data_IF_208441818151
#
_entry.id   IF_208441818151
#
_cell.length_a   1.000
_cell.length_b   1.000
_cell.length_c   1.000
_cell.angle_alpha   90.00
_cell.angle_beta   90.00
_cell.angle_gamma   90.00
#
_symmetry.space_group_name_H-M   'P 1'
#
loop_
_entity.id
_entity.type
_entity.pdbx_description
1 polymer ?
#
# COMPACT_ATOMS: atom_id res chain seq x y z
N UNK A 1 -2.72 18.68 41.95
CA UNK A 1 -4.05 18.42 43.48
C UNK A 1 -3.95 17.43 44.06
N UNK A 2 -4.47 16.36 42.82
CA UNK A 2 -4.96 14.70 43.32
C UNK A 2 -3.82 14.27 43.70
N UNK A 3 -2.79 14.10 42.90
CA UNK A 3 -1.37 13.61 43.22
C UNK A 3 -0.80 14.29 44.17
N UNK A 4 -0.63 15.54 44.52
CA UNK A 4 -0.19 15.94 45.38
C UNK A 4 -0.68 15.70 47.10
N UNK A 5 -1.74 15.34 47.12
CA UNK A 5 -2.49 14.82 48.25
C UNK A 5 -2.63 13.37 48.53
N UNK A 6 -1.52 12.62 47.56
CA UNK A 6 -1.79 10.99 47.75
C UNK A 6 0.14 11.01 47.88
N UNK A 7 -0.01 9.49 48.41
CA UNK A 7 1.38 8.91 48.88
C UNK A 7 2.25 8.70 48.14
N UNK A 8 2.09 9.12 46.60
CA UNK A 8 2.93 9.08 45.31
C UNK A 8 4.49 9.67 45.74
N UNK A 9 4.42 10.47 46.48
CA UNK A 9 5.77 11.28 46.44
C UNK A 9 6.69 10.84 47.18
N UNK A 10 6.57 9.99 47.87
CA UNK A 10 6.93 8.62 48.89
C UNK A 10 7.44 7.30 48.34
N UNK A 11 6.24 7.20 47.31
CA UNK A 11 6.87 5.74 46.49
C UNK A 11 7.45 6.16 45.43
N UNK A 12 7.13 7.10 44.37
CA UNK A 12 7.79 7.49 43.10
C UNK A 12 8.46 8.88 43.42
N UNK A 13 9.95 9.32 44.31
CA UNK A 13 9.82 10.48 44.43
C UNK A 13 10.26 10.91 43.07
N UNK A 14 11.29 10.51 41.94
CA UNK A 14 12.14 10.85 40.92
C UNK A 14 10.97 11.40 39.87
N UNK A 15 9.70 10.11 39.74
CA UNK A 15 8.60 11.00 38.77
C UNK A 15 7.62 11.66 39.36
N UNK A 16 7.76 11.41 40.74
CA UNK A 16 6.81 12.86 40.97
C UNK A 16 7.57 14.04 41.16
N UNK A 17 9.05 14.57 41.25
CA UNK A 17 9.78 15.50 40.79
C UNK A 17 9.39 16.04 39.23
N UNK A 18 9.65 14.88 38.48
CA UNK A 18 9.14 15.49 37.09
C UNK A 18 8.13 15.58 36.55
N UNK A 19 6.95 15.10 37.30
CA UNK A 19 5.39 15.30 36.65
C UNK A 19 5.01 16.35 37.50
N UNK A 20 4.75 16.51 38.57
CA UNK A 20 3.95 17.60 39.63
C UNK A 20 4.94 18.63 39.74
N UNK A 21 6.07 18.53 39.81
CA UNK A 21 6.74 19.87 40.32
C UNK A 21 7.39 20.64 39.27
N UNK A 22 8.26 19.84 37.97
CA UNK A 22 8.81 20.11 36.89
C UNK A 22 7.58 20.47 35.68
N UNK A 23 6.45 20.13 35.49
CA UNK A 23 5.60 20.07 34.79
C UNK A 23 6.02 19.50 33.71
N UNK A 24 6.83 18.36 33.46
CA UNK A 24 7.39 17.98 32.15
C UNK A 24 6.62 17.25 31.10
N UNK A 25 5.19 16.90 32.31
CA UNK A 25 4.17 16.00 31.51
C UNK A 25 3.65 16.88 29.37
N UNK A 26 4.03 18.24 29.85
CA UNK A 26 3.63 18.65 28.57
C UNK A 26 4.27 18.72 27.19
N UNK A 27 4.07 17.73 26.58
CA UNK A 27 4.30 17.18 25.06
C UNK A 27 5.11 16.07 25.42
N UNK A 28 4.66 15.03 26.61
CA UNK A 28 5.59 13.82 26.94
C UNK A 28 4.35 12.45 27.17
N UNK A 29 3.59 12.36 26.15
CA UNK A 29 2.62 10.93 26.27
C UNK A 29 3.09 10.07 26.50
N UNK A 30 4.19 9.39 26.51
CA UNK A 30 4.55 8.52 27.17
C UNK A 30 4.92 8.26 28.75
N UNK A 31 5.40 9.77 29.21
CA UNK A 31 5.66 9.55 30.97
C UNK A 31 4.72 9.92 31.15
N UNK A 32 3.56 10.21 30.26
CA UNK A 32 2.06 10.76 31.31
C UNK A 32 1.43 9.56 30.71
N UNK A 33 1.51 8.43 30.23
CA UNK A 33 0.97 7.13 30.37
C UNK A 33 1.31 6.17 30.97
N UNK A 34 2.97 6.24 31.30
CA UNK A 34 3.61 5.95 32.10
C UNK A 34 3.16 5.64 33.66
N UNK A 35 2.99 7.31 33.83
CA UNK A 35 2.58 7.61 35.15
C UNK A 35 1.07 7.31 35.85
N UNK A 36 0.22 7.02 34.89
CA UNK A 36 -1.43 6.71 35.29
C UNK A 36 -1.59 5.58 35.37
N UNK A 37 -0.70 4.78 34.26
CA UNK A 37 -1.30 3.54 34.56
C UNK A 37 -0.31 2.97 35.39
N UNK A 38 0.96 3.40 36.47
CA UNK A 38 1.45 2.92 37.66
C UNK A 38 0.51 3.32 38.54
N UNK A 39 -0.62 4.59 38.73
CA UNK A 39 -1.20 4.73 40.11
C UNK A 39 -3.01 3.88 39.72
N UNK A 40 -2.98 3.44 38.47
CA UNK A 40 -4.30 2.63 38.30
C UNK A 40 -3.81 1.18 38.25
N UNK A 41 -2.92 0.32 38.12
CA UNK A 41 -2.26 -0.89 38.61
C UNK A 41 -2.49 -0.63 40.17
N UNK A 42 -2.04 -0.20 40.97
CA UNK A 42 -2.13 -0.35 42.05
C UNK A 42 -2.63 0.93 43.57
N UNK A 43 -3.62 1.21 42.91
CA UNK A 43 -4.48 2.47 44.12
C UNK A 43 -4.62 2.52 45.08
N UNK A 44 -4.57 1.46 45.71
CA UNK A 44 -4.34 1.11 47.10
C UNK A 44 -2.94 1.56 47.52
N UNK A 45 -1.62 1.46 47.40
CA UNK A 45 -0.56 1.79 47.34
C UNK A 45 -0.24 3.13 47.28
N UNK A 46 -0.88 4.35 46.81
CA UNK A 46 -1.15 5.44 46.34
C UNK A 46 -1.93 6.22 47.59
N UNK A 47 -2.61 5.67 47.98
CA UNK A 47 -4.12 6.33 49.03
C UNK A 47 -4.71 6.57 47.89
N UNK A 48 -4.85 6.63 46.37
CA UNK A 48 -5.87 6.91 45.60
C UNK A 48 -7.27 6.41 45.92
N UNK A 49 -8.14 6.84 45.84
CA UNK A 49 -9.71 6.27 45.83
C UNK A 49 -10.20 6.44 44.74
N UNK A 50 -11.13 5.01 44.43
CA UNK A 50 -11.87 4.66 42.81
C UNK A 50 -12.45 6.45 42.39
N UNK A 51 -13.03 6.96 42.95
CA UNK A 51 -13.90 8.18 42.34
C UNK A 51 -12.39 8.91 41.51
N UNK A 52 -11.47 9.13 42.36
CA UNK A 52 -10.58 10.30 42.22
C UNK A 52 -9.47 9.22 40.89
N UNK A 53 -9.83 8.08 41.17
CA UNK A 53 -9.12 7.15 39.94
C UNK A 53 -9.57 7.50 38.43
N UNK A 54 -10.96 7.23 38.79
CA UNK A 54 -11.67 7.16 37.38
C UNK A 54 -11.65 8.65 36.91
N UNK A 55 -11.60 9.64 37.66
CA UNK A 55 -11.20 10.81 36.99
C UNK A 55 -9.86 11.27 36.72
N UNK A 56 -9.28 10.35 36.64
CA UNK A 56 -7.76 10.93 36.58
C UNK A 56 -7.81 9.66 35.31
N UNK A 57 -8.16 8.79 35.26
CA UNK A 57 -8.21 8.00 33.42
C UNK A 57 -9.12 8.78 32.97
N UNK A 58 -10.21 9.33 33.12
CA UNK A 58 -11.27 9.61 32.18
C UNK A 58 -10.29 11.03 31.70
N UNK A 59 -9.86 12.08 32.48
CA UNK A 59 -8.87 13.31 31.78
C UNK A 59 -7.30 12.48 31.38
N UNK A 60 -6.99 11.84 31.44
CA UNK A 60 -5.96 11.05 30.45
C UNK A 60 -5.69 10.53 29.45
N UNK A 61 -6.92 9.87 29.05
CA UNK A 61 -7.89 9.34 28.13
C UNK A 61 -7.59 10.86 27.17
N UNK A 62 -8.16 11.49 27.62
CA UNK A 62 -8.22 12.96 26.80
C UNK A 62 -6.57 13.60 26.38
N UNK A 63 -5.79 13.93 27.68
CA UNK A 63 -4.81 14.08 27.25
C UNK A 63 -4.02 13.43 26.35
N UNK A 64 -3.97 12.09 26.32
CA UNK A 64 -2.90 10.63 25.86
C UNK A 64 -3.69 10.93 24.75
N UNK A 65 -5.52 11.34 24.16
CA UNK A 65 -5.77 11.90 22.34
C UNK A 65 -4.95 12.76 22.23
N UNK A 66 -5.28 14.08 23.30
CA UNK A 66 -4.62 15.52 22.47
C UNK A 66 -2.83 15.37 22.44
N UNK A 67 -2.22 14.33 23.33
CA UNK A 67 -0.77 14.77 23.25
C UNK A 67 -0.79 13.42 22.05
N UNK A 68 -1.35 12.19 21.86
CA UNK A 68 -1.51 10.96 20.84
C UNK A 68 -1.41 11.47 19.32
N UNK A 69 -2.28 12.42 19.49
CA UNK A 69 -1.89 12.78 17.73
C UNK A 69 -0.53 13.42 17.19
N UNK A 70 0.26 13.84 18.57
CA UNK A 70 1.60 14.19 18.78
C UNK A 70 2.51 12.76 18.11
N UNK A 71 3.15 12.89 16.82
CA UNK A 71 4.12 11.99 16.76
C UNK A 71 5.11 11.78 17.77
N UNK A 72 5.70 10.56 18.79
CA UNK A 72 6.39 10.25 19.14
C UNK A 72 7.62 9.70 18.96
N UNK A 73 8.75 9.77 19.29
CA UNK A 73 10.24 9.19 18.48
C UNK A 73 10.10 7.89 18.67
N UNK A 74 10.28 7.07 17.45
CA UNK A 74 10.16 5.62 17.49
C UNK A 74 10.83 4.82 18.58
N UNK A 75 12.61 5.50 18.84
CA UNK A 75 13.13 4.87 19.79
C UNK A 75 12.69 4.52 21.05
N UNK A 76 11.73 5.80 21.38
CA UNK A 76 11.38 5.90 23.19
C UNK A 76 9.58 4.83 22.76
N UNK A 77 9.36 4.88 22.16
CA UNK A 77 7.97 4.02 21.81
C UNK A 77 8.81 2.39 22.22
N UNK A 78 9.62 2.13 21.16
CA UNK A 78 10.45 0.93 21.21
C UNK A 78 10.79 0.23 22.66
N UNK A 79 11.39 1.01 23.51
CA UNK A 79 12.12 1.35 24.74
C UNK A 79 10.86 1.02 25.79
N UNK A 80 9.42 1.99 25.57
CA UNK A 80 8.04 1.30 26.12
C UNK A 80 7.68 0.67 26.28
N UNK A 81 7.42 0.18 24.84
CA UNK A 81 7.17 -1.55 24.91
C UNK A 81 7.45 -2.37 25.61
N UNK A 82 9.48 -2.60 25.49
CA UNK A 82 10.03 -3.48 25.87
C UNK A 82 10.53 -3.07 27.16
N UNK A 83 10.12 -2.20 28.32
CA UNK A 83 10.29 -2.07 29.60
C UNK A 83 9.50 -2.81 29.99
N UNK A 84 10.51 -3.58 31.57
CA UNK A 84 9.48 -4.75 32.40
C UNK A 84 8.55 -4.29 33.31
N UNK A 85 8.77 -2.19 33.18
CA UNK A 85 7.72 -1.55 34.81
C UNK A 85 6.35 -1.45 34.07
N UNK A 86 5.67 -2.25 35.37
CA UNK A 86 4.42 -2.27 35.80
C UNK A 86 3.91 -1.06 34.96
N UNK A 87 4.45 0.47 34.92
CA UNK A 87 3.49 1.33 34.24
C UNK A 87 3.33 1.55 32.74
N UNK A 88 4.43 0.45 32.50
CA UNK A 88 4.56 0.12 30.63
C UNK A 88 3.28 -0.90 30.16
N UNK A 89 2.83 -1.74 31.24
CA UNK A 89 2.01 -2.28 30.56
C UNK A 89 -0.12 -2.18 31.04
N UNK A 90 -0.57 -3.12 30.58
CA UNK A 90 -1.77 -2.61 30.81
C UNK A 90 -2.36 -4.54 31.14
N UNK A 91 -3.27 -3.75 32.54
CA UNK A 91 -4.06 -5.19 32.50
C UNK A 91 -5.47 -5.31 31.83
N UNK A 92 -5.98 -6.16 31.47
CA UNK A 92 -7.20 -6.03 30.84
C UNK A 92 -8.20 -6.95 31.87
N UNK A 93 -9.53 -7.20 31.22
CA UNK A 93 -10.83 -7.67 32.18
C UNK A 93 -10.10 -9.14 31.43
N UNK A 94 -10.29 -9.68 33.27
CA UNK A 94 -9.44 -11.26 33.14
C UNK A 94 -8.59 -11.21 34.09
N UNK A 95 -7.25 -10.47 34.58
CA UNK A 95 -6.46 -10.35 35.14
C UNK A 95 -4.93 -10.49 33.89
N UNK A 96 -4.92 -10.76 32.80
CA UNK A 96 -3.76 -10.82 31.93
C UNK A 96 -3.20 -9.65 31.89
N UNK A 97 -1.81 -9.62 31.34
CA UNK A 97 -1.12 -8.34 31.91
C UNK A 97 -0.15 -8.16 30.17
N UNK A 98 -0.70 -7.05 29.49
CA UNK A 98 0.38 -6.75 28.25
C UNK A 98 1.10 -5.76 28.01
N UNK A 99 1.31 -5.77 27.01
CA UNK A 99 2.17 -4.59 26.62
C UNK A 99 1.01 -3.77 25.93
N UNK A 100 1.67 -2.47 25.99
CA UNK A 100 0.77 -1.78 24.93
C UNK A 100 1.90 -0.48 24.70
N UNK A 101 1.12 0.22 23.22
CA UNK A 101 1.81 1.15 22.64
C UNK A 101 0.57 2.31 22.87
N UNK A 102 1.38 3.93 23.75
CA UNK A 102 0.33 4.48 24.06
C UNK A 102 0.01 5.40 23.01
N UNK A 103 0.57 5.64 21.86
CA UNK A 103 0.10 6.12 20.59
C UNK A 103 0.96 5.24 19.45
N UNK A 104 0.20 5.49 18.52
CA UNK A 104 0.57 4.56 16.95
C UNK A 104 1.25 5.52 15.78
N UNK A 105 1.43 6.63 16.37
CA UNK A 105 1.84 8.16 15.72
C UNK A 105 3.32 8.16 16.16
N UNK A 106 4.17 7.61 15.20
CA UNK A 106 5.72 8.00 15.27
C UNK A 106 6.66 8.79 13.95
N UNK A 107 7.81 9.13 14.51
CA UNK A 107 8.88 9.75 14.12
C UNK A 107 10.39 9.21 14.06
N UNK A 108 10.91 9.33 12.98
CA UNK A 108 12.16 9.19 13.02
C UNK A 108 12.94 10.43 13.14
N UNK A 109 13.97 10.64 13.44
CA UNK A 109 14.79 12.00 13.29
C UNK A 109 15.64 12.03 12.33
N UNK A 110 16.24 12.54 11.12
CA UNK A 110 16.67 12.66 10.24
C UNK A 110 18.15 13.68 10.18
N UNK A 111 19.65 12.71 9.97
CA UNK A 111 20.64 13.34 10.00
C UNK A 111 20.84 13.51 8.77
N UNK A 112 20.49 14.53 8.09
CA UNK A 112 20.18 15.01 6.76
C UNK A 112 21.77 14.78 6.11
N UNK A 113 22.74 15.67 6.82
CA UNK A 113 24.47 15.22 6.81
C UNK A 113 24.96 13.89 6.49
N UNK A 114 24.53 13.04 7.40
CA UNK A 114 24.82 11.41 7.46
C UNK A 114 24.08 10.88 6.30
N UNK A 115 22.54 10.98 5.30
CA UNK A 115 22.06 10.57 4.34
C UNK A 115 22.52 11.14 3.11
N UNK A 116 23.50 11.90 2.84
CA UNK A 116 23.87 12.59 1.63
C UNK A 116 25.36 12.16 2.46
N UNK A 117 25.97 12.16 2.75
CA UNK A 117 27.34 11.74 3.09
C UNK A 117 27.60 9.79 2.91
N UNK A 118 26.70 9.09 3.38
CA UNK A 118 26.30 7.89 3.09
C UNK A 118 26.19 7.39 1.64
N UNK A 119 25.51 8.79 0.56
CA UNK A 119 24.68 8.08 -0.38
C UNK A 119 23.47 7.54 -0.72
N UNK A 120 22.84 7.74 0.58
CA UNK A 120 21.63 7.03 0.84
C UNK A 120 20.66 7.81 -0.18
N UNK A 121 21.25 9.54 0.20
CA UNK A 121 20.10 10.52 -0.88
C UNK A 121 21.23 11.20 -1.54
N UNK A 122 21.29 11.34 -3.23
CA UNK A 122 21.90 11.46 -3.92
C UNK A 122 21.31 13.36 -3.58
N UNK A 123 22.69 14.06 -4.21
CA UNK A 123 22.83 15.32 -3.72
C UNK A 123 21.75 16.32 -4.50
N UNK A 124 21.66 15.46 -5.65
CA UNK A 124 20.37 16.08 -6.52
C UNK A 124 18.95 16.34 -6.03
N UNK A 125 18.87 15.60 -4.67
CA UNK A 125 17.65 15.20 -3.85
C UNK A 125 17.44 15.92 -3.23
N UNK A 126 18.69 16.71 -2.29
CA UNK A 126 18.81 16.73 -1.16
C UNK A 126 17.99 18.33 -0.50
N UNK A 127 17.04 18.60 -1.10
CA UNK A 127 16.21 19.63 -1.08
C UNK A 127 15.08 19.42 -0.76
N UNK A 128 14.64 17.76 -1.32
CA UNK A 128 13.44 16.76 -0.75
C UNK A 128 13.66 16.04 0.67
N UNK A 129 14.99 16.46 1.28
CA UNK A 129 14.87 15.58 2.88
C UNK A 129 14.18 16.23 4.01
N UNK A 130 13.11 15.65 4.29
CA UNK A 130 12.38 15.92 5.53
C UNK A 130 13.22 15.93 6.80
N UNK A 131 13.07 16.76 7.78
CA UNK A 131 13.71 16.96 8.76
C UNK A 131 13.61 15.46 10.03
N UNK A 132 12.20 14.95 10.07
CA UNK A 132 11.70 13.47 10.32
C UNK A 132 10.83 13.06 9.64
N UNK A 133 10.89 12.03 9.96
CA UNK A 133 9.92 11.03 8.72
C UNK A 133 8.77 10.43 9.68
N UNK A 134 8.02 10.99 9.50
CA UNK A 134 6.42 11.44 10.13
C UNK A 134 5.53 9.71 9.78
N UNK A 135 5.12 8.94 10.40
CA UNK A 135 3.64 8.16 9.89
C UNK A 135 2.69 7.66 11.08
N UNK A 136 1.76 6.63 10.99
CA UNK A 136 1.17 6.22 11.75
C UNK A 136 1.27 4.95 11.52
N UNK A 137 1.44 4.08 12.32
CA UNK A 137 1.30 2.13 12.44
C UNK A 137 -0.55 2.23 12.14
N UNK A 138 -0.17 1.57 10.89
CA UNK A 138 -1.82 0.86 10.59
C UNK A 138 -2.38 -0.01 11.43
N UNK A 139 -3.61 -0.06 11.88
CA UNK A 139 -4.14 -0.68 12.95
C UNK A 139 -4.54 -0.47 14.31
N UNK A 140 -4.68 -1.50 15.14
CA UNK A 140 -4.90 -1.65 16.39
C UNK A 140 -4.21 -1.78 17.28
N UNK A 141 -3.02 -2.59 16.54
CA UNK A 141 -2.11 -3.21 17.86
C UNK A 141 -0.88 -3.47 16.93
N UNK A 142 0.50 -3.98 17.40
CA UNK A 142 1.67 -3.82 16.82
C UNK A 142 2.37 -5.96 17.19
N UNK A 143 2.05 -6.18 15.67
CA UNK A 143 2.67 -8.04 16.13
C UNK A 143 4.15 -8.08 16.70
N UNK A 144 4.70 -9.20 16.74
CA UNK A 144 6.11 -9.32 17.23
C UNK A 144 6.84 -8.84 15.99
N UNK A 145 6.78 -9.36 14.75
CA UNK A 145 7.28 -9.32 13.56
C UNK A 145 7.32 -7.76 13.29
N UNK A 146 5.90 -6.85 13.41
CA UNK A 146 6.13 -5.27 12.96
C UNK A 146 7.09 -4.79 14.37
N UNK A 147 7.28 -5.03 15.52
CA UNK A 147 8.06 -4.58 16.26
C UNK A 147 9.41 -5.00 15.98
N UNK A 148 9.57 -5.73 15.59
CA UNK A 148 10.93 -6.73 15.22
C UNK A 148 11.68 -4.69 14.15
N UNK A 149 10.72 -4.98 13.10
CA UNK A 149 11.01 -3.93 12.13
C UNK A 149 11.08 -2.37 12.47
N UNK A 150 10.42 -2.45 13.58
CA UNK A 150 10.31 -1.01 14.22
C UNK A 150 11.63 -0.46 14.85
N UNK A 151 11.92 -1.58 15.64
CA UNK A 151 13.30 -1.70 16.39
C UNK A 151 14.42 -1.47 15.32
N UNK A 152 14.07 -2.03 14.60
CA UNK A 152 15.56 -1.95 13.50
C UNK A 152 15.57 -0.70 12.75
N UNK A 153 14.53 -0.21 12.89
CA UNK A 153 14.47 1.40 12.42
C UNK A 153 15.02 2.36 13.33
N UNK A 154 14.50 2.34 14.36
CA UNK A 154 14.66 2.99 15.64
C UNK A 154 15.94 2.85 16.00
N UNK A 155 17.07 2.06 15.52
CA UNK A 155 18.61 1.71 16.34
C UNK A 155 18.89 1.83 15.01
N UNK A 156 18.61 1.96 13.60
CA UNK A 156 19.78 1.85 12.56
C UNK A 156 20.25 3.01 12.40
N UNK A 157 20.01 4.53 12.97
CA UNK A 157 20.35 5.84 12.82
C UNK A 157 21.05 5.96 11.35
N UNK A 158 19.93 5.62 10.51
CA UNK A 158 20.47 5.65 8.76
C UNK A 158 22.21 5.12 8.59
N UNK A 159 22.38 3.96 9.39
CA UNK A 159 23.66 3.53 8.73
C UNK A 159 23.73 2.74 8.17
N UNK A 160 22.64 1.56 7.73
CA UNK A 160 22.24 0.62 6.97
C UNK A 160 20.86 0.67 5.86
N UNK A 161 20.94 0.67 4.55
CA UNK A 161 20.04 0.68 3.99
C UNK A 161 18.68 -0.20 4.73
N UNK A 162 17.62 0.24 4.68
CA UNK A 162 16.38 -0.47 4.82
C UNK A 162 15.42 -0.85 3.43
N UNK A 163 15.01 -2.18 3.51
CA UNK A 163 14.92 -2.08 2.28
C UNK A 163 13.45 -3.54 2.75
N UNK A 164 12.52 -2.76 1.69
CA UNK A 164 10.65 -3.78 1.79
C UNK A 164 11.14 -4.74 0.58
N UNK A 165 10.40 -5.83 0.84
CA UNK A 165 9.69 -6.54 -0.57
C UNK A 165 8.91 -6.24 -0.76
N UNK A 166 8.71 -6.16 -2.09
CA UNK A 166 7.52 -5.14 -3.06
C UNK A 166 6.07 -6.75 -3.10
N UNK A 167 6.25 -8.18 -2.54
CA UNK A 167 5.53 -9.18 -2.13
C UNK A 167 4.54 -9.18 -1.23
N UNK A 168 5.18 -8.29 -0.31
CA UNK A 168 4.13 -8.45 0.83
C UNK A 168 2.99 -7.87 1.25
N UNK A 169 2.12 -8.18 2.22
CA UNK A 169 0.62 -8.03 2.66
C UNK A 169 1.18 -5.82 3.23
N UNK A 170 -0.04 -5.16 2.76
CA UNK A 170 0.52 -4.14 3.07
C UNK A 170 0.95 -3.58 4.50
N UNK A 171 0.31 -4.52 5.69
CA UNK A 171 0.54 -4.26 7.19
C UNK A 171 1.90 -4.53 7.08
N UNK A 172 2.94 -5.24 6.29
CA UNK A 172 3.98 -5.84 6.68
C UNK A 172 5.02 -4.17 6.51
N UNK A 173 4.42 -2.93 5.22
CA UNK A 173 4.82 -1.58 5.25
C UNK A 173 4.82 -0.69 6.41
N UNK A 174 3.70 -0.85 7.52
CA UNK A 174 3.55 -0.26 8.76
C UNK A 174 3.06 0.98 8.24
N UNK A 175 2.60 1.59 7.42
CA UNK A 175 2.49 2.75 7.01
C UNK A 175 3.36 3.87 6.51
N UNK A 176 4.63 3.27 5.90
CA UNK A 176 5.88 3.65 5.73
C UNK A 176 5.72 4.14 4.05
N UNK A 177 4.64 3.53 3.44
CA UNK A 177 4.77 3.39 1.93
C UNK A 177 4.88 4.91 1.50
N UNK A 178 4.84 6.05 1.87
CA UNK A 178 4.84 7.46 1.12
C UNK A 178 6.40 7.91 1.61
N UNK A 179 7.07 6.98 2.01
CA UNK A 179 8.69 6.80 2.04
C UNK A 179 9.78 6.07 1.52
N UNK A 180 8.68 5.17 0.42
CA UNK A 180 8.94 4.38 -0.44
C UNK A 180 10.14 5.13 -1.60
N UNK A 181 10.44 4.02 -1.83
CA UNK A 181 11.90 4.24 -3.57
C UNK A 181 11.53 2.84 -3.88
N UNK A 182 10.42 2.54 -5.09
CA UNK A 182 11.26 1.73 -6.26
C UNK A 182 12.75 1.12 -6.67
N UNK A 183 13.63 0.42 -5.76
CA UNK A 183 14.93 0.09 -6.11
C UNK A 183 15.13 -1.10 -6.45
N UNK A 184 15.17 -1.19 -7.62
CA UNK A 184 14.59 -3.14 -8.65
C UNK A 184 13.41 -3.71 -8.12
N UNK A 185 13.75 -4.37 -7.75
CA UNK A 185 12.05 -5.35 -6.77
C UNK A 185 11.98 -5.28 -5.54
N UNK A 186 12.79 -4.10 -5.06
CA UNK A 186 12.39 -4.08 -4.08
C UNK A 186 12.13 -2.70 -3.67
N UNK A 187 11.50 -2.42 -2.30
CA UNK A 187 11.31 -0.93 -1.77
C UNK A 187 12.59 -0.45 -0.98
N UNK A 188 13.05 0.42 -1.20
CA UNK A 188 13.96 1.56 -0.29
C UNK A 188 13.26 2.18 0.34
N UNK A 189 13.41 2.51 1.67
CA UNK A 189 13.12 3.46 2.64
C UNK A 189 13.95 4.16 2.76
N UNK A 190 13.71 5.94 2.78
CA UNK A 190 14.08 6.94 2.30
C UNK A 190 13.47 8.13 2.95
N UNK A 191 14.31 9.43 4.13
CA UNK A 191 13.40 10.31 4.54
C UNK A 191 13.16 11.59 3.10
N UNK A 192 12.38 10.89 2.02
CA UNK A 192 11.71 11.74 1.31
C UNK A 192 10.51 11.58 1.51
N UNK A 193 9.28 12.42 1.37
CA UNK A 193 7.32 11.93 1.68
C UNK A 193 7.54 12.18 -0.07
N UNK A 194 7.01 11.14 -0.70
CA UNK A 194 6.06 11.14 -1.65
C UNK A 194 4.76 10.23 -1.66
N UNK A 195 3.46 11.27 -2.81
CA UNK A 195 2.38 10.54 -3.03
C UNK A 195 2.63 9.15 -2.76
N UNK A 196 1.32 8.29 -3.05
CA UNK A 196 1.35 7.13 -2.55
C UNK A 196 -0.14 7.09 -3.30
N UNK A 197 -0.60 6.12 -4.00
CA UNK A 197 -1.62 5.01 -4.32
C UNK A 197 -1.75 3.79 -3.85
N UNK A 198 -3.25 3.22 -3.71
CA UNK A 198 -3.37 1.45 -3.25
C UNK A 198 -2.29 0.76 -4.02
N UNK A 199 -2.09 1.48 -5.51
CA UNK A 199 -1.39 0.60 -6.53
C UNK A 199 0.37 0.82 -6.08
N UNK A 200 0.63 2.40 -6.14
CA UNK A 200 1.53 2.87 -6.50
C UNK A 200 2.40 3.14 -5.24
N UNK A 201 3.37 2.45 -4.45
CA UNK A 201 4.35 3.10 -3.73
C UNK A 201 5.21 3.59 -3.79
N UNK A 202 5.35 4.36 -3.01
CA UNK A 202 6.84 5.50 -3.24
C UNK A 202 6.79 6.23 -4.25
N UNK A 203 8.51 6.39 -4.56
CA UNK A 203 8.89 7.40 -5.32
C UNK A 203 9.75 6.13 -6.73
N UNK A 204 10.14 6.52 -7.71
CA UNK A 204 11.17 5.72 -8.26
C UNK A 204 12.51 6.63 -8.70
N UNK A 205 13.70 6.07 -9.14
CA UNK A 205 14.75 6.70 -9.23
C UNK A 205 15.20 6.00 -11.23
N UNK A 206 14.66 7.01 -11.96
CA UNK A 206 14.77 6.25 -13.18
C UNK A 206 16.24 5.54 -13.69
N UNK A 207 17.07 6.45 -13.32
CA UNK A 207 18.73 6.22 -13.43
C UNK A 207 18.94 4.62 -13.24
N UNK A 208 18.79 4.52 -11.51
CA UNK A 208 18.83 3.41 -10.85
C UNK A 208 18.03 2.12 -11.59
N UNK A 209 16.60 2.26 -11.62
CA UNK A 209 15.93 1.41 -11.91
C UNK A 209 16.11 0.78 -13.41
N UNK A 210 16.02 1.80 -14.15
CA UNK A 210 17.15 1.57 -15.81
C UNK A 210 17.99 0.34 -15.91
N UNK A 211 19.11 1.06 -14.95
CA UNK A 211 20.18 0.26 -14.99
C UNK A 211 19.94 -1.19 -14.46
N UNK A 212 19.55 -1.11 -13.68
CA UNK A 212 18.58 -2.49 -12.96
C UNK A 212 18.24 -3.40 -13.93
N UNK A 213 17.00 -3.07 -14.23
CA UNK A 213 16.31 -4.02 -15.59
C UNK A 213 16.72 -3.91 -16.71
N UNK A 214 17.58 -3.32 -17.74
CA UNK A 214 18.01 -3.22 -18.37
C UNK A 214 19.72 -4.06 -18.91
N UNK A 215 20.19 -3.86 -17.58
CA UNK A 215 21.62 -4.36 -17.92
C UNK A 215 21.71 -5.04 -16.38
N UNK A 216 21.53 -5.20 -15.52
CA UNK A 216 22.20 -5.78 -14.40
C UNK A 216 21.08 -7.41 -13.89
N UNK A 217 19.78 -6.95 -14.45
CA UNK A 217 19.13 -8.31 -13.76
C UNK A 217 19.04 -9.74 -14.82
N UNK A 218 18.97 -10.48 -14.38
CA UNK A 218 18.57 -12.11 -14.95
C UNK A 218 17.84 -12.45 -14.53
N UNK A 219 17.26 -12.91 -15.81
CA UNK A 219 15.34 -13.25 -15.55
C UNK A 219 15.46 -14.66 -15.39
N UNK A 220 16.13 -15.64 -15.44
CA UNK A 220 16.17 -17.02 -15.16
C UNK A 220 15.40 -18.02 -15.99
N UNK A 221 15.34 -17.46 -17.36
CA UNK A 221 14.99 -18.04 -18.65
C UNK A 221 13.71 -18.48 -18.65
N UNK A 222 12.58 -17.69 -18.42
CA UNK A 222 11.48 -17.41 -18.33
C UNK A 222 10.72 -16.87 -19.96
N UNK A 223 11.66 -16.55 -20.76
CA UNK A 223 11.52 -16.87 -21.96
C UNK A 223 11.18 -17.86 -22.85
N UNK A 224 11.58 -18.90 -21.90
CA UNK A 224 11.80 -19.84 -22.55
C UNK A 224 10.14 -20.83 -22.88
N UNK A 225 9.78 -20.38 -24.18
CA UNK A 225 8.60 -21.22 -24.27
C UNK A 225 8.26 -23.04 -23.65
N UNK A 226 9.58 -23.89 -23.31
CA UNK A 226 9.78 -25.18 -22.86
C UNK A 226 9.96 -25.13 -21.03
N UNK A 227 9.34 -24.12 -20.98
CA UNK A 227 9.29 -23.68 -18.82
C UNK A 227 7.78 -23.54 -19.00
N UNK A 228 7.32 -24.15 -18.04
CA UNK A 228 5.78 -24.20 -17.26
C UNK A 228 5.82 -22.76 -16.36
N UNK A 229 4.91 -22.14 -16.57
CA UNK A 229 5.19 -20.73 -15.30
C UNK A 229 3.73 -21.25 -15.19
N UNK A 230 4.07 -21.66 -13.46
CA UNK A 230 2.88 -21.79 -12.39
C UNK A 230 1.96 -20.82 -12.46
N UNK A 231 1.11 -20.82 -11.60
CA UNK A 231 0.38 -19.46 -10.94
C UNK A 231 1.11 -18.78 -9.85
N UNK A 232 2.18 -19.17 -9.15
CA UNK A 232 2.76 -18.36 -7.85
C UNK A 232 4.25 -17.76 -9.11
N UNK A 233 4.29 -18.39 -9.91
CA UNK A 233 5.48 -17.80 -10.90
C UNK A 233 4.69 -16.81 -11.88
N UNK A 234 3.56 -16.93 -12.32
CA UNK A 234 3.25 -16.06 -12.95
C UNK A 234 2.52 -14.45 -12.80
N UNK A 235 2.17 -14.67 -10.59
CA UNK A 235 1.73 -13.87 -10.02
C UNK A 235 3.45 -13.03 -9.55
N UNK A 236 4.30 -13.72 -9.94
CA UNK A 236 5.68 -12.74 -9.55
C UNK A 236 5.99 -11.86 -10.81
N UNK A 237 5.69 -12.37 -11.80
CA UNK A 237 6.34 -11.47 -12.88
C UNK A 237 5.11 -10.59 -13.66
N UNK A 238 3.91 -10.49 -12.78
CA UNK A 238 3.02 -9.17 -12.92
C UNK A 238 3.56 -8.40 -12.04
N UNK A 239 4.50 -8.45 -10.63
CA UNK A 239 4.80 -7.42 -9.75
C UNK A 239 6.29 -7.02 -10.77
N UNK A 240 6.88 -7.60 -11.40
CA UNK A 240 7.94 -7.33 -12.61
C UNK A 240 7.99 -6.25 -13.65
N UNK A 241 5.89 -7.26 -14.12
CA UNK A 241 6.20 -6.10 -14.92
C UNK A 241 5.46 -4.83 -14.88
N UNK A 242 4.76 -4.23 -13.26
CA UNK A 242 4.43 -3.10 -12.75
C UNK A 242 5.96 -2.08 -12.55
N UNK A 243 7.34 -3.05 -12.35
CA UNK A 243 8.32 -2.24 -12.43
C UNK A 243 8.59 -1.81 -13.42
N UNK A 244 8.47 -2.51 -14.43
CA UNK A 244 8.91 -2.13 -16.30
C UNK A 244 7.80 -0.65 -16.34
N UNK A 245 6.36 -0.93 -15.69
CA UNK A 245 5.17 0.20 -16.12
C UNK A 245 6.05 1.36 -15.47
N UNK A 246 6.33 0.94 -13.95
CA UNK A 246 6.26 2.41 -13.56
C UNK A 246 8.12 3.48 -14.09
N UNK A 247 8.69 2.43 -14.66
CA UNK A 247 9.83 2.57 -15.55
C UNK A 247 9.95 3.76 -16.76
N UNK A 248 9.06 3.02 -17.63
CA UNK A 248 8.78 3.69 -18.90
C UNK A 248 7.57 4.67 -18.74
N UNK A 249 6.79 4.70 -17.69
CA UNK A 249 5.89 5.58 -17.51
C UNK A 249 6.36 7.11 -16.79
N UNK A 250 7.56 6.75 -16.26
CA UNK A 250 8.42 8.33 -15.78
C UNK A 250 9.02 8.47 -16.62
N UNK A 251 9.57 7.63 -17.53
CA UNK A 251 10.84 7.88 -18.89
C UNK A 251 10.08 8.77 -20.16
N UNK A 252 8.56 8.57 -19.74
CA UNK A 252 7.76 9.09 -20.83
C UNK A 252 7.50 10.57 -20.08
N UNK A 253 7.34 11.06 -18.76
CA UNK A 253 7.12 12.10 -18.11
C UNK A 253 8.32 12.86 -18.28
N UNK A 254 10.01 11.92 -17.73
CA UNK A 254 11.08 12.90 -18.48
C UNK A 254 11.05 13.17 -19.82
N UNK A 255 10.32 13.00 -20.78
CA UNK A 255 10.63 13.50 -21.80
C UNK A 255 11.49 11.82 -22.74
N UNK A 256 12.16 11.18 -22.13
CA UNK A 256 13.20 10.18 -22.51
C UNK A 256 12.54 9.15 -23.22
N UNK A 257 11.54 9.33 -24.62
CA UNK A 257 10.73 8.32 -25.48
C UNK A 257 11.22 7.48 -25.85
N UNK A 258 12.55 7.53 -26.39
CA UNK A 258 13.48 6.47 -26.88
C UNK A 258 13.72 5.42 -26.16
N UNK A 259 14.06 5.71 -24.55
CA UNK A 259 14.42 4.88 -23.07
C UNK A 259 13.08 4.06 -22.89
N UNK A 260 11.82 5.11 -22.74
CA UNK A 260 10.61 4.35 -22.42
C UNK A 260 10.01 3.30 -23.35
N UNK A 261 10.44 3.57 -24.75
CA UNK A 261 10.41 2.16 -25.67
C UNK A 261 11.68 0.82 -25.35
N UNK A 262 12.05 1.62 -24.97
CA UNK A 262 13.13 0.41 -24.76
C UNK A 262 12.71 -0.46 -23.94
N UNK A 263 12.05 0.15 -22.48
CA UNK A 263 11.97 -0.66 -21.30
C UNK A 263 10.51 -1.29 -21.36
N UNK A 264 9.73 -0.97 -22.54
CA UNK A 264 8.53 -1.55 -22.79
C UNK A 264 9.24 -3.09 -23.78
N UNK A 265 9.76 -2.18 -24.72
CA UNK A 265 10.21 -3.87 -25.38
C UNK A 265 11.03 -4.52 -24.93
N UNK A 266 11.70 -4.11 -24.31
CA UNK A 266 12.51 -5.05 -22.85
C UNK A 266 12.06 -6.15 -21.91
N UNK A 267 10.63 -5.27 -21.51
CA UNK A 267 9.91 -6.40 -20.51
C UNK A 267 9.02 -7.36 -21.71
N UNK A 268 8.92 -7.11 -23.25
CA UNK A 268 8.37 -8.03 -23.71
C UNK A 268 9.50 -9.53 -24.09
N UNK A 269 10.67 -8.95 -24.19
CA UNK A 269 11.20 -9.32 -24.86
C UNK A 269 11.91 -10.34 -23.31
N UNK A 270 11.78 -10.20 -22.28
CA UNK A 270 12.16 -10.97 -21.40
C UNK A 270 10.75 -11.61 -20.53
N UNK A 271 9.76 -11.20 -20.96
CA UNK A 271 8.23 -11.83 -20.34
C UNK A 271 7.50 -12.11 -21.85
N UNK A 272 7.68 -12.91 -22.62
CA UNK A 272 7.11 -13.11 -23.97
C UNK A 272 5.63 -13.27 -23.70
N UNK A 273 4.66 -12.70 -24.25
CA UNK A 273 3.03 -12.72 -24.46
C UNK A 273 2.79 -14.41 -24.09
N UNK A 274 3.62 -14.88 -24.97
CA UNK A 274 2.99 -16.48 -25.29
C UNK A 274 3.42 -17.53 -24.64
N UNK A 275 4.46 -17.30 -23.48
CA UNK A 275 5.37 -17.74 -22.32
C UNK A 275 4.62 -17.33 -20.89
N UNK A 276 4.52 -15.85 -20.62
CA UNK A 276 3.98 -15.79 -19.45
C UNK A 276 2.78 -15.05 -20.04
N UNK A 277 1.65 -15.22 -19.44
CA UNK A 277 0.40 -14.72 -19.74
C UNK A 277 0.14 -12.91 -19.23
N UNK A 278 -0.57 -12.35 -20.76
CA UNK A 278 -0.84 -11.30 -20.37
C UNK A 278 -1.41 -11.01 -18.44
N UNK A 279 -0.96 -10.04 -18.13
CA UNK A 279 -1.77 -9.32 -16.80
C UNK A 279 -2.55 -8.34 -16.81
N UNK A 280 -3.27 -7.34 -16.05
CA UNK A 280 -3.73 -6.07 -16.04
C UNK A 280 -2.75 -5.39 -16.58
N UNK A 281 -1.28 -5.21 -16.66
CA UNK A 281 -0.70 -4.17 -16.01
C UNK A 281 -0.12 -4.40 -18.09
N UNK A 282 -0.17 -4.98 -18.72
CA UNK A 282 -0.10 -5.38 -20.23
C UNK A 282 -0.99 -4.03 -20.84
N UNK A 283 -2.19 -3.87 -20.25
CA UNK A 283 -3.14 -3.42 -21.28
C UNK A 283 -2.29 -1.38 -20.73
N UNK A 284 -2.32 -1.39 -19.81
CA UNK A 284 -1.28 -0.13 -19.63
C UNK A 284 -0.02 0.51 -20.08
N UNK A 285 0.97 -0.81 -20.32
CA UNK A 285 1.81 -1.11 -20.99
C UNK A 285 1.74 -0.99 -23.14
N UNK A 286 0.91 -1.21 -23.50
CA UNK A 286 0.58 -1.19 -24.49
C UNK A 286 -0.31 0.63 -24.90
N UNK A 287 -0.98 0.88 -23.63
CA UNK A 287 -1.56 2.58 -23.73
C UNK A 287 0.03 3.35 -24.04
N UNK A 288 0.90 2.78 -23.21
CA UNK A 288 2.24 3.75 -23.28
C UNK A 288 2.97 3.65 -24.75
N UNK A 289 2.84 2.31 -25.42
CA UNK A 289 3.28 2.38 -26.40
C UNK A 289 2.57 3.51 -27.84
N UNK A 290 0.99 3.73 -27.41
CA UNK A 290 0.06 4.53 -28.40
C UNK A 290 0.78 5.99 -27.77
N UNK A 291 0.80 6.34 -26.84
CA UNK A 291 1.20 7.69 -26.60
C UNK A 291 2.76 7.55 -26.64
N UNK A 292 3.80 6.92 -27.24
CA UNK A 292 4.75 7.07 -27.60
C UNK A 292 5.12 6.78 -29.41
N UNK A 293 3.70 6.45 -29.65
CA UNK A 293 3.31 6.48 -31.36
C UNK A 293 4.14 5.41 -31.53
N UNK A 294 3.94 4.00 -31.26
CA UNK A 294 4.13 2.65 -31.47
C UNK A 294 2.90 2.06 -31.88
N UNK A 295 2.25 2.59 -32.63
CA UNK A 295 0.72 2.35 -32.44
C UNK A 295 0.52 0.43 -32.95
N UNK A 296 1.34 0.42 -34.09
CA UNK A 296 1.05 -0.99 -34.43
C UNK A 296 1.95 -2.20 -33.28
N UNK A 297 2.64 -1.55 -32.58
CA UNK A 297 3.18 -2.62 -30.88
C UNK A 297 2.04 -2.48 -29.87
N UNK A 298 1.02 -1.28 -30.32
CA UNK A 298 0.33 -1.23 -29.17
C UNK A 298 -1.01 -1.99 -29.69
N UNK A 299 -1.41 -1.99 -30.53
CA UNK A 299 -2.37 -2.62 -31.61
C UNK A 299 -2.43 -4.19 -31.22
N UNK A 300 -1.38 -4.78 -31.93
CA UNK A 300 -1.07 -5.91 -31.92
C UNK A 300 -1.19 -6.48 -30.10
N UNK A 301 -0.13 -6.22 -28.87
CA UNK A 301 -0.27 -6.70 -27.69
C UNK A 301 -1.86 -6.46 -27.57
N UNK A 302 -2.50 -5.07 -27.25
CA UNK A 302 -3.83 -5.43 -27.00
C UNK A 302 -5.15 -6.37 -27.54
N UNK A 303 -4.89 -6.95 -28.82
CA UNK A 303 -5.38 -7.65 -29.48
C UNK A 303 -5.42 -9.12 -28.70
N UNK A 304 -3.91 -9.38 -28.81
CA UNK A 304 -3.78 -10.60 -28.63
C UNK A 304 -4.40 -10.55 -27.32
N UNK A 305 -4.46 -9.99 -26.22
CA UNK A 305 -4.74 -9.88 -24.82
C UNK A 305 -6.50 -10.15 -24.83
N UNK A 306 -6.96 -9.18 -25.33
CA UNK A 306 -8.42 -9.25 -26.01
C UNK A 306 -8.98 -10.71 -26.53
N UNK A 307 -7.67 -11.24 -27.38
CA UNK A 307 -8.49 -12.78 -27.83
C UNK A 307 -8.17 -13.65 -26.91
N UNK A 308 -7.30 -13.39 -25.42
CA UNK A 308 -7.11 -14.36 -24.51
C UNK A 308 -8.42 -14.18 -23.67
N UNK A 309 -8.47 -12.80 -23.40
CA UNK A 309 -9.21 -12.84 -22.48
C UNK A 309 -11.40 -12.77 -23.22
N UNK A 310 -11.18 -12.62 -24.16
CA UNK A 310 -12.29 -13.64 -24.92
C UNK A 310 -12.52 -14.70 -24.53
N UNK A 311 -11.23 -15.58 -24.44
CA UNK A 311 -11.23 -17.37 -24.88
C UNK A 311 -11.47 -17.62 -23.40
N UNK A 312 -10.90 -16.62 -22.33
CA UNK A 312 -11.52 -16.75 -20.93
C UNK A 312 -13.11 -16.97 -20.74
N UNK A 313 -13.74 -15.59 -21.15
CA UNK A 313 -14.62 -15.41 -21.33
C UNK A 313 -15.76 -16.46 -21.63
N UNK A 314 -15.32 -16.94 -22.80
CA UNK A 314 -16.11 -18.06 -23.81
C UNK A 314 -16.00 -19.66 -23.04
N UNK A 315 -14.80 -19.70 -22.33
CA UNK A 315 -14.92 -20.86 -21.35
C UNK A 315 -15.71 -20.75 -20.22
N UNK A 316 -16.15 -19.37 -19.45
CA UNK A 316 -17.04 -19.21 -18.45
C UNK A 316 -18.27 -19.61 -18.60
N UNK A 317 -18.73 -18.46 -20.32
CA UNK A 317 -19.98 -19.27 -20.76
C UNK A 317 -20.41 -20.09 -20.53
N UNK A 318 -19.68 -20.66 -21.38
CA UNK A 318 -20.25 -22.50 -21.80
C UNK A 318 -20.27 -23.16 -20.55
N UNK A 319 -19.69 -22.79 -19.29
CA UNK A 319 -20.22 -23.44 -17.97
C UNK A 319 -21.66 -23.59 -17.82
N UNK A 320 -22.28 -24.50 -16.92
CA UNK A 320 -23.60 -24.71 -16.46
C UNK A 320 -23.38 -23.64 -15.08
N UNK A 321 -25.37 -23.39 -14.85
CA UNK A 321 -25.06 -22.44 -13.53
C UNK A 321 -24.52 -23.01 -12.30
N UNK A 322 -24.19 -24.08 -12.12
CA UNK A 322 -23.90 -24.80 -10.73
C UNK A 322 -22.48 -24.30 -10.88
N UNK A 323 -21.64 -24.66 -12.12
CA UNK A 323 -20.21 -24.85 -12.12
C UNK A 323 -19.46 -23.15 -11.97
N UNK A 324 -20.85 -22.45 -12.25
CA UNK A 324 -20.20 -20.87 -12.48
C UNK A 324 -20.29 -20.40 -11.44
N UNK A 325 -21.23 -20.98 -10.08
CA UNK A 325 -21.31 -20.29 -8.68
C UNK A 325 -19.69 -19.97 -8.05
N UNK A 326 -18.75 -20.07 -8.13
CA UNK A 326 -18.11 -19.75 -7.23
C UNK A 326 -16.71 -19.41 -8.44
N UNK A 327 -17.21 -19.08 -9.49
CA UNK A 327 -16.58 -18.05 -10.82
C UNK A 327 -16.97 -16.71 -11.16
N UNK A 328 -17.71 -15.87 -9.78
CA UNK A 328 -18.21 -14.81 -9.94
C UNK A 328 -17.07 -13.45 -9.94
N UNK A 329 -16.19 -13.74 -9.09
CA UNK A 329 -15.36 -13.14 -9.09
C UNK A 329 -14.10 -12.83 -10.26
N UNK A 330 -14.18 -13.94 -11.22
CA UNK A 330 -13.42 -14.46 -12.46
C UNK A 330 -13.97 -14.19 -13.13
N UNK A 331 -15.40 -13.89 -13.50
CA UNK A 331 -16.28 -13.10 -14.50
C UNK A 331 -16.21 -12.10 -14.20
N UNK A 332 -16.57 -11.04 -13.26
CA UNK A 332 -16.32 -9.46 -13.04
C UNK A 332 -14.66 -9.12 -13.36
N UNK A 333 -14.07 -9.76 -13.02
CA UNK A 333 -12.46 -9.18 -13.63
C UNK A 333 -12.22 -9.23 -15.05
N UNK A 334 -12.79 -10.69 -15.41
CA UNK A 334 -12.46 -10.63 -16.73
C UNK A 334 -13.61 -9.83 -18.04
N UNK A 335 -14.55 -9.17 -17.26
CA UNK A 335 -15.12 -8.19 -18.15
C UNK A 335 -14.63 -7.03 -17.57
N UNK A 336 -14.15 -6.44 -16.93
CA UNK A 336 -13.68 -5.25 -16.17
C UNK A 336 -12.18 -5.49 -17.40
N UNK A 337 -11.93 -6.43 -17.33
CA UNK A 337 -10.32 -6.13 -18.25
C UNK A 337 -11.15 -6.05 -20.07
N UNK A 338 -12.04 -6.67 -19.99
CA UNK A 338 -12.31 -6.70 -21.33
C UNK A 338 -12.64 -4.92 -21.97
N UNK A 339 -13.60 -4.57 -20.61
CA UNK A 339 -14.17 -3.24 -21.05
C UNK A 339 -12.52 -1.98 -21.01
N UNK A 340 -11.60 -2.59 -20.46
CA UNK A 340 -10.67 -1.49 -19.84
C UNK A 340 -9.71 -1.71 -21.51
N UNK A 341 -9.94 -3.02 -21.94
CA UNK A 341 -9.13 -2.91 -23.24
C UNK A 341 -9.30 -1.72 -24.62
N UNK A 342 -11.11 -2.38 -24.57
CA UNK A 342 -11.77 -1.09 -25.29
C UNK A 342 -11.70 0.00 -25.29
N UNK A 343 -11.46 0.59 -24.37
CA UNK A 343 -11.45 1.87 -23.75
C UNK A 343 -10.07 2.42 -23.97
N UNK A 344 -8.81 1.49 -23.74
CA UNK A 344 -7.21 2.03 -24.13
C UNK A 344 -7.74 2.01 -25.79
N UNK A 345 -7.91 1.21 -26.48
CA UNK A 345 -8.20 1.22 -27.75
C UNK A 345 -8.51 2.21 -28.52
N UNK A 346 -9.98 2.92 -27.96
CA UNK A 346 -10.85 3.59 -28.01
C UNK A 346 -10.24 5.38 -27.73
N UNK A 347 -9.79 5.62 -26.80
CA UNK A 347 -8.53 6.95 -26.26
C UNK A 347 -8.05 6.99 -27.31
N UNK A 348 -7.13 6.00 -27.59
CA UNK A 348 -5.76 5.76 -28.79
C UNK A 348 -6.15 5.99 -30.32
N UNK A 349 -7.31 6.11 -30.29
CA UNK A 349 -8.18 5.80 -31.65
C UNK A 349 -7.74 4.88 -32.71
N UNK A 350 -8.12 3.79 -31.78
CA UNK A 350 -7.75 2.31 -32.66
C UNK A 350 -9.18 1.84 -32.34
N UNK A 351 -10.54 2.59 -33.28
CA UNK A 351 -11.22 2.59 -33.21
C UNK A 351 -12.31 1.35 -34.12
N UNK A 352 -11.35 0.92 -35.34
CA UNK A 352 -11.08 -0.68 -35.53
C UNK A 352 -11.45 -1.86 -34.70
N UNK A 353 -10.00 -1.87 -33.71
CA UNK A 353 -10.12 -2.84 -32.60
C UNK A 353 -10.98 -3.13 -32.28
N UNK A 354 -11.22 -1.70 -31.18
CA UNK A 354 -12.07 -1.02 -30.21
C UNK A 354 -13.61 -1.66 -30.19
N UNK A 355 -13.77 -1.59 -32.17
CA UNK A 355 -15.26 -1.74 -32.74
C UNK A 355 -15.19 -3.51 -32.70
N UNK A 356 -14.31 -4.38 -32.90
CA UNK A 356 -14.24 -5.72 -33.58
C UNK A 356 -14.43 -6.23 -31.64
N UNK A 357 -13.57 -5.97 -31.19
CA UNK A 357 -13.97 -6.61 -29.76
C UNK A 357 -14.84 -6.31 -28.62
N UNK A 358 -15.74 -5.10 -28.62
CA UNK A 358 -16.79 -4.86 -28.71
C UNK A 358 -18.38 -5.61 -29.00
N UNK A 359 -18.18 -5.84 -30.43
CA UNK A 359 -18.59 -6.31 -30.99
C UNK A 359 -18.70 -7.85 -30.42
N UNK A 360 -17.33 -8.47 -30.67
CA UNK A 360 -17.45 -9.73 -29.70
C UNK A 360 -17.87 -10.20 -28.53
N UNK A 361 -17.24 -9.53 -27.71
CA UNK A 361 -17.77 -9.20 -26.03
C UNK A 361 -19.85 -9.00 -25.77
N UNK A 362 -20.15 -8.17 -26.78
CA UNK A 362 -21.88 -8.05 -26.45
C UNK A 362 -22.38 -9.52 -27.08
N UNK A 363 -21.59 -10.03 -28.42
CA UNK A 363 -22.35 -11.51 -28.45
C UNK A 363 -21.94 -12.59 -27.41
N UNK A 364 -21.02 -12.26 -26.99
CA UNK A 364 -20.96 -13.61 -25.57
C UNK A 364 -21.84 -13.13 -24.40
N UNK A 365 -22.12 -12.06 -24.53
CA UNK A 365 -23.08 -11.91 -23.37
C UNK A 365 -24.34 -12.17 -23.68
N UNK A 366 -24.19 -12.06 -25.18
CA UNK A 366 -26.07 -12.10 -25.21
C UNK A 366 -26.47 -14.03 -24.90
N UNK A 367 -24.85 -14.53 -24.91
CA UNK A 367 -25.30 -15.92 -24.57
C UNK A 367 -25.09 -16.55 -23.22
N UNK A 368 -25.42 -16.08 -21.93
CA UNK A 368 -25.42 -15.94 -20.57
C UNK A 368 -26.78 -16.07 -20.53
N UNK A 369 -27.45 -17.21 -20.33
CA UNK A 369 -28.85 -17.07 -19.27
C UNK A 369 -28.95 -16.69 -18.11
N UNK A 370 -28.24 -16.17 -17.17
CA UNK A 370 -28.01 -15.63 -15.93
C UNK A 370 -28.44 -14.32 -15.96
N UNK A 371 -28.37 -13.26 -17.54
CA UNK A 371 -28.46 -12.15 -17.77
C UNK A 371 -29.43 -12.05 -18.45
N UNK A 372 -30.21 -12.43 -18.67
CA UNK A 372 -31.09 -12.30 -19.53
C UNK A 372 -32.74 -11.45 -19.01
N UNK A 373 -32.29 -11.42 -17.89
CA UNK A 373 -33.22 -10.15 -17.17
C UNK A 373 -32.97 -9.04 -17.19
N UNK A 374 -31.36 -8.59 -17.63
CA UNK A 374 -30.78 -7.73 -17.61
C UNK A 374 -30.28 -6.88 -19.38
N UNK A 375 -30.51 -8.25 -19.95
CA UNK A 375 -30.67 -7.48 -21.50
C UNK A 375 -30.91 -7.12 -22.69
N UNK A 376 -31.90 -5.83 -21.67
CA UNK A 376 -32.68 -4.90 -22.67
C UNK A 376 -31.94 -3.35 -21.80
N UNK A 377 -31.02 -3.66 -20.77
CA UNK A 377 -30.30 -1.93 -20.87
C UNK A 377 -29.28 -1.60 -21.96
N UNK A 378 -29.48 -0.76 -22.99
CA UNK A 378 -28.52 0.11 -23.70
C UNK A 378 -27.41 0.21 -22.97
N UNK A 379 -26.16 -0.50 -23.30
CA UNK A 379 -24.48 -0.13 -23.02
C UNK A 379 -24.68 1.49 -22.94
N UNK A 380 -25.35 2.35 -23.41
CA UNK A 380 -25.36 3.89 -23.52
C UNK A 380 -26.72 4.45 -22.54
N UNK A 381 -27.50 3.83 -21.60
CA UNK A 381 -28.35 4.03 -21.15
C UNK A 381 -28.36 4.22 -19.07
N UNK A 382 -28.67 5.27 -18.45
CA UNK A 382 -29.27 5.52 -17.11
C UNK A 382 -29.71 4.35 -16.40
N UNK A 383 -29.67 3.33 -16.83
CA UNK A 383 -30.10 1.88 -16.35
C UNK A 383 -29.17 1.30 -16.21
N UNK A 384 -28.00 1.16 -16.74
CA UNK A 384 -26.62 0.89 -15.71
C UNK A 384 -26.61 1.00 -14.18
N UNK A 385 -26.71 2.33 -14.27
CA UNK A 385 -26.50 3.08 -12.96
C UNK A 385 -27.53 2.28 -12.01
N UNK A 386 -28.83 1.97 -12.78
CA UNK A 386 -29.58 1.35 -11.32
C UNK A 386 -29.10 -0.44 -10.76
N UNK A 387 -28.07 -0.75 -11.81
CA UNK A 387 -27.41 -2.05 -11.29
C UNK A 387 -26.84 -2.00 -9.97
N UNK A 388 -26.32 -0.46 -9.89
CA UNK A 388 -25.85 -0.30 -8.55
C UNK A 388 -26.53 -1.01 -7.64
N UNK A 389 -27.55 -0.33 -7.55
CA UNK A 389 -28.37 -0.49 -5.85
C UNK A 389 -28.45 -2.27 -5.74
N UNK A 390 -27.66 -3.32 -6.85
CA UNK A 390 -28.42 -4.78 -6.45
C UNK A 390 -26.65 -5.43 -6.12
N UNK A 391 -25.37 -4.70 -6.20
CA UNK A 391 -24.63 -5.41 -5.89
C UNK A 391 -24.38 -5.55 -4.38
N UNK A 392 -23.15 -6.77 -4.12
CA UNK A 392 -22.86 -6.61 -2.80
C UNK A 392 -21.73 -5.66 -2.53
N UNK A 393 -21.23 -5.79 -1.05
CA UNK A 393 -20.81 -4.70 -0.64
C UNK A 393 -18.74 -5.22 -1.26
N UNK A 394 -18.73 -5.95 -1.71
CA UNK A 394 -17.49 -6.53 -2.30
C UNK A 394 -17.46 -5.95 -3.81
N UNK A 395 -18.76 -6.25 -4.64
CA UNK A 395 -18.91 -5.34 -5.65
C UNK A 395 -18.94 -4.41 -5.87
N UNK A 396 -19.74 -3.26 -4.83
CA UNK A 396 -19.57 -1.93 -5.08
C UNK A 396 -18.16 -1.11 -4.70
N UNK A 397 -17.23 -2.56 -3.83
CA UNK A 397 -15.68 -1.61 -3.43
C UNK A 397 -14.90 -1.66 -4.82
N UNK A 398 -15.07 -3.29 -5.41
CA UNK A 398 -14.47 -3.09 -7.03
C UNK A 398 -15.11 -2.16 -8.33
N UNK A 399 -16.16 -1.52 -8.04
CA UNK A 399 -16.75 -0.68 -8.69
C UNK A 399 -16.12 0.82 -8.05
N UNK A 400 -15.79 1.05 -6.92
CA UNK A 400 -15.18 2.59 -6.20
C UNK A 400 -13.95 2.31 -6.69
N UNK A 401 -12.92 1.46 -7.17
CA UNK A 401 -11.97 1.47 -7.80
C UNK A 401 -12.28 2.19 -9.32
N UNK A 402 -13.28 2.19 -9.98
CA UNK A 402 -13.68 2.29 -11.39
C UNK A 402 -14.02 3.77 -10.97
N UNK A 403 -15.04 4.51 -10.07
CA UNK A 403 -15.19 5.75 -9.61
C UNK A 403 -14.19 6.27 -9.35
N UNK A 404 -13.17 5.95 -8.57
CA UNK A 404 -11.94 6.48 -8.55
C UNK A 404 -11.15 7.29 -9.38
N UNK A 405 -10.74 6.03 -10.21
CA UNK A 405 -10.10 6.51 -11.77
C UNK A 405 -11.50 7.55 -12.81
N UNK A 406 -12.18 7.85 -12.52
CA UNK A 406 -13.41 8.38 -13.68
C UNK A 406 -13.31 9.59 -12.84
N UNK A 407 -12.49 9.81 -11.58
CA UNK A 407 -12.86 11.06 -10.54
C UNK A 407 -11.63 12.29 -11.06
N UNK A 408 -10.17 11.18 -11.81
CA UNK A 408 -9.07 12.48 -11.86
C UNK A 408 -9.41 13.14 -13.44
N UNK A 409 -10.65 12.28 -14.44
CA UNK A 409 -10.66 12.74 -15.62
C UNK A 409 -11.55 13.94 -15.66
N UNK A 410 -12.24 14.38 -14.56
CA UNK A 410 -13.01 15.26 -14.58
C UNK A 410 -12.41 16.52 -13.81
N UNK A 411 -11.04 17.29 -13.70
CA UNK A 411 -10.45 18.49 -13.62
C UNK A 411 -9.84 18.96 -14.79
#
# INVERSE_FOLDING_TARGET
TLITNSNFKNVMPDDYEAVVVNHQLKGQPLLMSKFVNSLSLNPKKYGINEQNLNILKSNIDQLVRIVGDEPVPLDKIVDFIASDDDGTKVTIQGGDVYDFAPTFNFYLPVDKQKVIANGTIPAKDSAKIVDRVIWRHPGEYIRKGQLAVLDILARNNWERPVYFAITVGQEAYQGLDGYFRLDGLTYRFLPIKTETSSYEKGSINTDILYDAYMNKFAWGGIDNPSVYIDENNSRMMMNTKNGFLRLASALMLEHENAKAISVVDRCYEVMPTDVVPPSYYDIFLADLYYKLGEKEKAARLLTQFADDNAQEMEFVVSLTPEQTKTLGDDYMRTMAIAHEIIRVMRVNKDVVNAKLYADRYASLLQSVPLLTNTANADIESEDFYNLFSRLSDNEKQLMQIFLYMLADDAK
#
